data_IF_576294529795
#
_entry.id   IF_576294529795
#
_cell.length_a   1.000
_cell.length_b   1.000
_cell.length_c   1.000
_cell.angle_alpha   90.00
_cell.angle_beta   90.00
_cell.angle_gamma   90.00
#
_symmetry.space_group_name_H-M   'P 1'
#
loop_
_entity.id
_entity.type
_entity.pdbx_description
1 polymer ?
#
# COMPACT_ATOMS: atom_id res chain seq x y z
N UNK A 1 -12.01 9.74 9.21
CA UNK A 1 -9.90 8.79 9.87
C UNK A 1 -9.55 9.33 11.31
N UNK A 2 -9.07 8.81 11.67
CA UNK A 2 -8.64 8.88 13.75
C UNK A 2 -7.54 9.37 13.05
N UNK A 3 -7.79 11.23 13.33
CA UNK A 3 -6.22 11.61 13.38
C UNK A 3 -4.96 11.16 14.66
N UNK A 4 -3.88 11.26 14.16
CA UNK A 4 -2.86 10.95 15.36
C UNK A 4 -2.13 12.83 15.87
N UNK A 5 -3.58 13.10 16.32
CA UNK A 5 -3.09 14.72 16.95
C UNK A 5 -2.77 13.99 18.70
N UNK A 6 -1.91 14.41 19.38
CA UNK A 6 -1.70 14.54 20.42
C UNK A 6 -2.89 15.18 21.18
N UNK A 7 -3.49 14.83 22.17
CA UNK A 7 -4.19 15.39 22.97
C UNK A 7 -3.59 16.57 24.23
N UNK A 8 -4.00 16.84 24.68
CA UNK A 8 -4.08 18.35 25.79
C UNK A 8 -3.13 17.55 26.93
N UNK A 9 -4.10 15.86 27.29
CA UNK A 9 -3.32 15.18 28.46
C UNK A 9 -2.54 14.30 27.62
N UNK A 10 -1.54 14.48 26.42
CA UNK A 10 -0.20 14.11 25.84
C UNK A 10 -0.72 12.11 25.08
N UNK A 11 -1.99 12.26 25.33
CA UNK A 11 -2.33 10.65 24.90
C UNK A 11 -2.54 10.93 23.17
N UNK A 12 -1.83 10.17 22.33
CA UNK A 12 -2.49 10.27 20.82
C UNK A 12 -3.82 10.02 20.92
N UNK A 13 -4.70 10.40 19.70
CA UNK A 13 -6.22 9.74 19.86
C UNK A 13 -6.62 8.36 19.66
N UNK A 14 -5.96 7.87 18.71
CA UNK A 14 -5.85 6.28 18.36
C UNK A 14 -5.37 5.38 19.62
N UNK A 15 -4.55 5.62 20.17
CA UNK A 15 -4.24 5.11 21.81
C UNK A 15 -5.29 5.42 22.83
N UNK A 16 -5.96 6.30 22.80
CA UNK A 16 -7.18 6.85 23.46
C UNK A 16 -8.04 6.28 23.37
N UNK A 17 -9.07 6.15 22.07
CA UNK A 17 -9.66 5.60 21.27
C UNK A 17 -10.00 4.13 21.40
N UNK A 18 -8.57 3.44 20.86
CA UNK A 18 -8.32 2.20 20.54
C UNK A 18 -7.81 1.32 22.12
N UNK A 19 -6.85 1.62 22.58
CA UNK A 19 -6.32 0.90 23.88
C UNK A 19 -7.48 1.67 25.02
N UNK A 20 -7.66 2.95 25.21
CA UNK A 20 -8.16 3.48 26.62
C UNK A 20 -9.59 3.28 27.13
N UNK A 21 -10.16 3.83 25.79
CA UNK A 21 -11.61 3.64 25.26
C UNK A 21 -11.99 2.22 24.31
N UNK A 22 -11.32 1.41 24.71
CA UNK A 22 -11.26 0.26 24.01
C UNK A 22 -12.66 -0.23 24.68
N UNK A 23 -12.82 -0.34 26.29
CA UNK A 23 -14.06 -1.29 26.35
C UNK A 23 -15.53 -0.74 26.47
N UNK A 24 -15.64 0.44 26.30
CA UNK A 24 -16.15 1.33 25.87
C UNK A 24 -17.18 0.59 24.23
N UNK A 25 -16.06 1.10 23.44
CA UNK A 25 -16.09 0.17 22.31
C UNK A 25 -16.76 -1.43 22.03
N UNK A 26 -16.33 -2.07 23.07
CA UNK A 26 -17.29 -3.50 23.64
C UNK A 26 -18.21 -3.79 23.74
N UNK A 27 -18.87 -2.49 24.23
CA UNK A 27 -20.29 -2.59 24.83
C UNK A 27 -21.32 -2.52 23.66
N UNK A 28 -21.12 -2.15 22.25
CA UNK A 28 -21.95 -2.27 21.76
C UNK A 28 -22.65 -3.35 21.10
N UNK A 29 -24.06 -3.63 21.53
CA UNK A 29 -24.79 -4.54 21.65
C UNK A 29 -25.29 -4.78 20.34
N UNK A 30 -24.53 -5.31 19.18
CA UNK A 30 -24.45 -5.77 18.32
C UNK A 30 -23.02 -6.33 17.06
N UNK A 31 -23.25 -6.59 16.16
CA UNK A 31 -22.01 -7.16 15.81
C UNK A 31 -21.14 -6.04 14.87
N UNK A 32 -19.80 -5.56 15.17
CA UNK A 32 -18.87 -4.98 14.57
C UNK A 32 -17.96 -5.33 14.11
N UNK A 33 -17.36 -4.49 13.13
CA UNK A 33 -16.27 -4.55 12.83
C UNK A 33 -15.62 -2.97 12.63
N UNK A 34 -14.44 -3.41 13.47
CA UNK A 34 -13.41 -2.18 14.23
C UNK A 34 -12.39 -2.00 12.71
N UNK A 35 -12.10 -1.04 12.15
CA UNK A 35 -11.06 -0.58 11.72
C UNK A 35 -10.35 0.41 12.42
N UNK A 36 -8.52 -0.21 12.94
CA UNK A 36 -7.50 0.50 13.50
C UNK A 36 -6.31 1.41 12.88
N UNK A 37 -5.98 2.18 13.31
CA UNK A 37 -4.87 3.11 12.39
C UNK A 37 -3.97 1.99 12.18
N UNK A 38 -3.15 1.83 11.53
CA UNK A 38 -1.94 0.53 11.18
C UNK A 38 -0.98 1.36 12.07
N UNK A 39 -0.43 2.11 12.60
CA UNK A 39 0.13 2.49 13.89
C UNK A 39 0.23 1.87 15.05
N UNK A 40 -1.07 1.75 15.27
CA UNK A 40 -1.03 1.09 16.70
C UNK A 40 -0.51 -0.48 16.71
N UNK A 41 -0.26 -1.24 15.60
CA UNK A 41 0.27 -2.49 15.20
C UNK A 41 1.90 -2.26 15.72
N UNK A 42 2.41 -1.11 16.12
CA UNK A 42 3.81 -0.25 16.07
C UNK A 42 3.93 -0.01 17.57
N UNK A 43 2.87 0.44 17.98
CA UNK A 43 2.78 0.70 19.19
C UNK A 43 3.39 0.06 20.51
N UNK A 44 3.30 0.35 21.56
CA UNK A 44 4.11 -0.32 22.65
C UNK A 44 2.47 -0.83 23.45
N UNK A 45 1.34 0.04 23.33
CA UNK A 45 0.21 -0.01 23.68
C UNK A 45 -0.65 -1.66 23.27
N UNK A 46 0.10 -2.43 21.98
CA UNK A 46 -0.39 -3.20 21.35
C UNK A 46 -0.89 -4.60 21.36
N UNK A 47 -0.04 -5.47 22.72
CA UNK A 47 -0.65 -6.10 23.62
C UNK A 47 -1.75 -5.82 24.58
N UNK A 48 -1.96 -4.61 25.49
CA UNK A 48 -3.26 -3.70 26.03
C UNK A 48 -4.00 -4.08 25.12
N UNK A 49 -4.36 -3.05 23.61
CA UNK A 49 -4.72 -3.57 22.49
C UNK A 49 -5.50 -4.70 22.66
N UNK A 50 -5.04 -5.68 22.20
CA UNK A 50 -5.18 -7.29 21.81
C UNK A 50 -6.10 -7.93 22.59
N UNK A 51 -5.39 -7.37 24.04
CA UNK A 51 -5.86 -8.17 25.46
C UNK A 51 -7.48 -7.55 25.38
N UNK A 52 -7.58 -6.20 25.32
CA UNK A 52 -8.72 -5.49 25.53
C UNK A 52 -9.82 -5.89 24.40
N UNK A 53 -9.48 -6.19 22.84
CA UNK A 53 -10.56 -6.41 21.99
C UNK A 53 -10.65 -8.18 22.64
N UNK A 54 -9.61 -9.34 23.16
CA UNK A 54 -9.86 -10.44 22.85
C UNK A 54 -9.51 -11.66 22.04
N UNK A 55 -9.09 -10.63 20.05
CA UNK A 55 -9.20 -11.30 19.32
C UNK A 55 -7.47 -10.30 18.23
N UNK A 56 -6.43 -10.87 18.04
CA UNK A 56 -5.52 -10.10 17.22
C UNK A 56 -5.99 -9.34 15.86
N UNK A 57 -5.77 -7.99 15.51
CA UNK A 57 -6.07 -7.51 14.59
C UNK A 57 -5.92 -8.38 12.95
N UNK A 58 -6.58 -8.13 12.16
CA UNK A 58 -6.20 -8.99 10.85
C UNK A 58 -5.66 -7.28 10.23
N UNK A 59 -5.09 -7.85 9.40
CA UNK A 59 -4.09 -6.99 8.37
C UNK A 59 -4.24 -7.35 7.19
N UNK A 60 -4.71 -6.43 6.46
CA UNK A 60 -4.53 -6.48 4.69
C UNK A 60 -3.88 -5.94 4.31
N UNK A 61 -2.63 -7.10 4.04
CA UNK A 61 -1.24 -6.48 3.40
C UNK A 61 -1.68 -6.41 1.66
N UNK A 62 -0.50 -5.46 1.32
CA UNK A 62 -0.39 -5.23 -0.24
C UNK A 62 -0.52 -6.53 -0.92
N UNK A 63 -1.16 -6.69 -2.02
CA UNK A 63 -0.80 -7.35 -2.87
C UNK A 63 0.64 -7.68 -3.97
N UNK A 64 0.94 -8.92 -3.64
CA UNK A 64 2.29 -9.02 -3.85
C UNK A 64 2.39 -8.72 -4.95
N UNK A 65 3.79 -7.75 -5.51
CA UNK A 65 3.84 -8.21 -7.37
C UNK A 65 5.17 -8.60 -7.03
N UNK A 66 6.28 -8.58 -6.39
CA UNK A 66 7.34 -9.64 -6.13
C UNK A 66 7.41 -10.30 -4.56
N UNK A 67 8.53 -11.80 -4.96
CA UNK A 67 8.19 -12.48 -3.29
C UNK A 67 9.49 -11.89 -2.54
N UNK A 68 9.53 -12.04 -1.55
CA UNK A 68 10.33 -11.52 -0.67
C UNK A 68 12.08 -12.32 -1.34
N UNK A 69 12.43 -13.16 -1.99
CA UNK A 69 13.82 -13.58 -2.50
C UNK A 69 14.23 -12.59 -3.87
N UNK A 70 13.02 -11.46 -3.96
CA UNK A 70 13.02 -10.45 -5.42
C UNK A 70 12.21 -11.25 -6.26
N UNK A 71 12.08 -12.19 -6.75
CA UNK A 71 11.46 -13.01 -8.24
C UNK A 71 9.95 -12.36 -8.39
N UNK A 72 9.49 -12.12 -9.39
CA UNK A 72 8.14 -11.88 -9.75
C UNK A 72 7.08 -12.73 -8.51
N UNK A 73 6.24 -12.04 -8.35
CA UNK A 73 4.60 -12.78 -7.89
C UNK A 73 3.98 -12.83 -9.03
N UNK A 74 3.88 -13.67 -9.66
CA UNK A 74 2.85 -14.00 -10.52
C UNK A 74 1.34 -14.14 -10.16
N UNK A 75 1.13 -14.32 -9.27
CA UNK A 75 -0.41 -14.21 -8.83
C UNK A 75 -0.76 -13.32 -8.24
N UNK A 76 -0.27 -12.57 -7.48
CA UNK A 76 -0.13 -11.04 -7.56
C UNK A 76 -0.29 -10.28 -8.83
N UNK A 77 0.17 -10.36 -9.90
CA UNK A 77 0.27 -9.87 -10.83
C UNK A 77 -1.12 -9.91 -12.04
N UNK A 78 -1.48 -11.33 -11.76
CA UNK A 78 -2.79 -11.72 -12.17
C UNK A 78 -3.69 -11.22 -11.70
N UNK A 79 -3.99 -11.34 -9.96
CA UNK A 79 -4.98 -10.57 -9.44
C UNK A 79 -5.11 -8.95 -10.08
N UNK A 80 -3.96 -8.24 -9.86
CA UNK A 80 -3.95 -6.57 -10.39
C UNK A 80 -4.47 -6.84 -11.80
N UNK A 81 -3.62 -7.53 -12.61
CA UNK A 81 -4.54 -6.89 -14.12
C UNK A 81 -6.09 -7.63 -14.16
N UNK A 82 -6.29 -8.40 -13.25
CA UNK A 82 -7.76 -8.77 -13.46
C UNK A 82 -8.69 -7.91 -12.82
N UNK A 83 -7.98 -7.38 -11.50
CA UNK A 83 -8.98 -6.15 -10.98
C UNK A 83 -9.12 -4.54 -11.94
N UNK A 84 -8.22 -4.25 -12.39
CA UNK A 84 -8.05 -3.13 -13.59
C UNK A 84 -8.96 -3.73 -14.79
N UNK A 85 -8.62 -5.13 -15.52
CA UNK A 85 -9.61 -5.12 -15.88
C UNK A 85 -10.95 -5.42 -16.28
N UNK A 86 -11.44 -5.89 -15.08
CA UNK A 86 -12.82 -5.56 -14.37
C UNK A 86 -13.19 -4.43 -13.90
N UNK A 87 -12.58 -3.12 -14.30
CA UNK A 87 -12.93 -1.65 -14.19
C UNK A 87 -13.41 -1.37 -15.49
N UNK A 88 -12.28 -1.76 -16.85
CA UNK A 88 -12.92 -1.39 -17.86
C UNK A 88 -13.78 -2.53 -18.35
N UNK A 89 -14.11 -3.55 -17.93
CA UNK A 89 -15.00 -4.38 -18.55
C UNK A 89 -15.89 -4.93 -17.24
N UNK A 90 -17.06 -4.50 -16.71
CA UNK A 90 -17.47 -4.81 -15.20
C UNK A 90 -18.15 -6.27 -16.21
N UNK A 91 -19.19 -6.34 -17.15
CA UNK A 91 -19.96 -7.21 -17.21
C UNK A 91 -19.37 -8.27 -17.67
N UNK A 92 -18.04 -8.09 -18.72
CA UNK A 92 -17.58 -9.04 -18.82
C UNK A 92 -17.42 -10.45 -17.80
N UNK A 93 -17.01 -11.89 -17.85
CA UNK A 93 -16.78 -12.88 -17.38
C UNK A 93 -15.39 -12.86 -16.75
N UNK A 94 -14.77 -12.94 -15.75
CA UNK A 94 -13.34 -12.80 -15.48
C UNK A 94 -12.73 -13.10 -17.25
N UNK A 95 -12.37 -14.71 -17.54
CA UNK A 95 -11.81 -14.95 -18.68
C UNK A 95 -11.69 -13.99 -19.92
N UNK A 96 -12.55 -13.48 -20.31
CA UNK A 96 -12.85 -12.57 -21.33
C UNK A 96 -12.46 -11.26 -21.03
N UNK A 97 -12.21 -10.52 -19.90
CA UNK A 97 -11.75 -9.58 -19.71
C UNK A 97 -10.34 -9.25 -20.02
N UNK A 98 -9.34 -10.43 -19.83
CA UNK A 98 -8.35 -10.05 -19.92
C UNK A 98 -8.02 -10.11 -21.43
N UNK A 99 -8.90 -10.48 -22.28
CA UNK A 99 -8.72 -10.83 -23.44
C UNK A 99 -8.51 -9.21 -24.01
N UNK A 100 -9.62 -8.68 -23.66
CA UNK A 100 -9.54 -7.25 -23.91
C UNK A 100 -8.40 -5.99 -23.45
N UNK A 101 -7.38 -6.88 -23.16
CA UNK A 101 -6.26 -5.79 -22.25
C UNK A 101 -6.05 -4.87 -23.95
N UNK A 102 -6.12 -5.15 -25.46
CA UNK A 102 -5.44 -4.68 -26.67
C UNK A 102 -6.40 -3.41 -26.18
N UNK A 103 -7.90 -3.61 -26.12
CA UNK A 103 -8.53 -2.10 -26.23
C UNK A 103 -8.51 -0.79 -25.31
N UNK A 104 -7.57 -1.00 -24.07
CA UNK A 104 -7.15 -0.52 -22.79
C UNK A 104 -6.10 -0.29 -22.91
N UNK A 105 -4.85 -1.16 -23.66
CA UNK A 105 -3.47 -0.49 -23.20
C UNK A 105 -2.64 -1.24 -24.53
N UNK A 106 -2.02 -0.12 -25.10
CA UNK A 106 -1.47 -0.51 -26.39
C UNK A 106 -0.22 -1.65 -26.25
N UNK A 107 0.33 -2.45 -25.11
CA UNK A 107 0.29 -3.90 -24.72
C UNK A 107 0.56 -4.23 -23.49
N UNK A 108 0.58 -5.84 -23.20
CA UNK A 108 0.34 -6.21 -21.75
C UNK A 108 1.09 -5.43 -20.77
N UNK A 109 2.38 -5.47 -21.68
CA UNK A 109 3.95 -5.37 -20.65
C UNK A 109 3.82 -3.84 -20.09
N UNK A 110 3.06 -2.53 -20.57
CA UNK A 110 2.22 -1.60 -19.96
C UNK A 110 1.11 -1.52 -19.01
N UNK A 111 0.47 -2.81 -18.87
CA UNK A 111 -0.65 -2.74 -17.95
C UNK A 111 0.34 -3.84 -16.43
N UNK A 112 1.44 -4.68 -17.19
CA UNK A 112 2.51 -5.39 -15.99
C UNK A 112 2.91 -4.02 -14.93
N UNK A 113 3.50 -2.90 -15.91
CA UNK A 113 4.84 -2.25 -15.42
C UNK A 113 3.87 -1.57 -14.53
N UNK A 114 2.55 -0.82 -14.59
CA UNK A 114 1.63 -0.10 -14.01
C UNK A 114 1.54 -1.15 -12.85
N UNK A 115 0.80 -2.79 -12.91
CA UNK A 115 1.08 -3.50 -11.54
C UNK A 115 2.08 -3.03 -10.97
N UNK A 116 3.31 -3.52 -11.47
CA UNK A 116 4.78 -4.02 -10.88
C UNK A 116 4.82 -2.69 -10.30
N UNK A 117 4.97 -1.27 -10.42
CA UNK A 117 5.46 -0.32 -10.13
C UNK A 117 4.31 0.37 -8.99
N UNK A 118 3.14 0.11 -8.84
CA UNK A 118 2.33 0.17 -8.11
C UNK A 118 2.80 -0.71 -6.65
N UNK A 119 3.56 -1.41 -6.42
CA UNK A 119 4.21 -2.06 -5.21
C UNK A 119 2.92 -2.85 -4.74
N UNK A 120 1.54 -3.49 -5.46
CA UNK A 120 0.29 -3.80 -5.49
C UNK A 120 -0.62 -2.95 -4.61
N UNK A 121 -0.10 -1.80 -4.21
CA UNK A 121 -1.25 -0.64 -3.10
C UNK A 121 -2.36 0.09 -4.07
N UNK A 122 -3.48 -0.98 -4.11
CA UNK A 122 -4.09 -0.43 -4.91
C UNK A 122 -5.23 0.66 -4.98
N UNK A 123 -4.85 1.69 -3.77
CA UNK A 123 -5.22 2.92 -4.39
C UNK A 123 -4.20 3.70 -4.80
N UNK A 124 -2.99 3.65 -4.66
CA UNK A 124 -2.03 4.07 -5.78
C UNK A 124 -1.79 3.56 -7.17
N UNK A 125 -2.31 2.17 -7.56
CA UNK A 125 -2.60 1.92 -8.70
C UNK A 125 -3.37 2.27 -9.40
N UNK A 126 -4.66 3.04 -8.83
CA UNK A 126 -6.39 3.05 -9.20
C UNK A 126 -6.01 4.73 -9.87
N UNK A 127 -5.16 5.31 -8.55
CA UNK A 127 -4.91 6.66 -8.61
C UNK A 127 -4.08 6.78 -10.03
N UNK A 128 -3.07 6.12 -10.20
CA UNK A 128 -2.23 5.93 -11.25
C UNK A 128 -2.82 5.78 -12.58
N UNK A 129 -4.12 4.90 -12.55
CA UNK A 129 -4.71 4.45 -13.96
C UNK A 129 -5.35 6.00 -14.22
N UNK A 130 -6.25 6.20 -13.13
CA UNK A 130 -7.44 7.97 -13.06
C UNK A 130 -5.94 8.57 -13.93
N UNK A 131 -4.75 9.09 -13.29
CA UNK A 131 -4.15 10.33 -13.80
C UNK A 131 -3.99 9.96 -15.24
N UNK A 132 -3.32 8.91 -15.63
CA UNK A 132 -2.73 8.51 -17.11
C UNK A 132 -3.98 8.58 -18.05
N UNK A 133 -5.24 8.07 -17.34
CA UNK A 133 -6.22 8.26 -18.04
C UNK A 133 -6.53 9.87 -18.68
N UNK A 134 -6.21 11.09 -17.74
CA UNK A 134 -6.20 12.38 -17.85
C UNK A 134 -5.86 12.92 -18.43
N UNK A 135 -4.26 12.49 -18.24
CA UNK A 135 -3.09 12.92 -19.32
C UNK A 135 -3.18 12.38 -20.85
N UNK A 136 -3.80 10.93 -20.97
CA UNK A 136 -3.71 10.30 -22.36
C UNK A 136 -5.30 10.85 -23.51
N UNK A 137 -6.44 11.10 -22.55
CA UNK A 137 -7.52 11.44 -22.82
C UNK A 137 -8.16 10.57 -23.59
N UNK A 138 -7.66 9.32 -24.50
CA UNK A 138 -7.86 8.11 -25.21
C UNK A 138 -7.50 6.91 -24.77
N UNK A 139 -8.18 5.99 -25.27
CA UNK A 139 -7.42 4.43 -25.26
C UNK A 139 -6.88 4.15 -26.84
N UNK A 140 -6.26 3.12 -27.14
CA UNK A 140 -5.93 2.73 -25.79
C UNK A 140 -4.31 3.25 -25.14
N UNK A 141 -4.22 3.40 -23.76
CA UNK A 141 -3.30 3.90 -22.97
C UNK A 141 -1.81 3.64 -23.30
N UNK A 142 -1.07 4.15 -23.56
CA UNK A 142 -0.01 4.38 -24.16
C UNK A 142 1.29 4.05 -23.54
N UNK A 143 2.69 3.61 -23.18
CA UNK A 143 3.52 3.82 -22.23
C UNK A 143 4.08 4.81 -21.94
N UNK A 144 4.05 5.33 -22.87
CA UNK A 144 4.83 6.77 -22.83
C UNK A 144 4.11 7.83 -22.19
N UNK A 145 2.66 7.65 -21.54
CA UNK A 145 1.85 8.16 -20.81
C UNK A 145 2.21 7.60 -19.40
N UNK A 146 2.24 6.71 -19.13
CA UNK A 146 2.18 5.61 -18.03
C UNK A 146 3.80 6.51 -17.23
N UNK A 147 4.58 6.66 -18.25
CA UNK A 147 6.47 6.69 -17.85
C UNK A 147 6.09 7.79 -17.66
N UNK A 148 5.20 9.13 -17.74
CA UNK A 148 5.11 10.32 -17.75
C UNK A 148 4.18 10.92 -15.94
N UNK A 149 3.46 9.81 -15.89
CA UNK A 149 2.87 9.89 -14.69
C UNK A 149 3.70 9.26 -13.59
N UNK A 150 4.43 8.16 -13.59
CA UNK A 150 5.62 7.62 -12.56
C UNK A 150 6.40 8.84 -12.58
N UNK A 151 7.26 9.59 -14.07
CA UNK A 151 8.31 10.24 -12.84
C UNK A 151 7.32 11.45 -12.65
N UNK A 152 6.56 11.99 -13.07
CA UNK A 152 5.59 13.37 -12.20
C UNK A 152 5.33 12.53 -10.47
N UNK A 153 5.07 11.01 -10.35
CA UNK A 153 5.14 11.02 -9.14
C UNK A 153 6.07 10.29 -8.39
N UNK A 154 6.99 10.21 -9.28
CA UNK A 154 8.64 9.79 -8.48
C UNK A 154 8.96 11.32 -7.70
N UNK A 155 9.01 11.96 -9.11
CA UNK A 155 9.52 13.35 -8.45
C UNK A 155 8.65 14.01 -7.26
N UNK A 156 7.28 13.81 -6.89
CA UNK A 156 6.78 14.12 -6.07
C UNK A 156 7.12 13.63 -4.47
N UNK A 157 7.37 12.01 -4.77
CA UNK A 157 7.66 11.46 -3.22
C UNK A 157 9.36 11.99 -3.58
N UNK A 158 10.01 12.01 -4.26
CA UNK A 158 11.24 12.55 -3.56
C UNK A 158 11.47 13.40 -2.79
N UNK A 159 10.63 14.91 -3.30
CA UNK A 159 10.53 15.88 -2.77
C UNK A 159 10.48 16.15 -1.30
N UNK A 160 9.25 15.14 -0.91
CA UNK A 160 9.21 15.00 0.31
C UNK A 160 9.92 14.08 1.72
N UNK A 161 11.03 13.61 1.42
CA UNK A 161 11.90 12.42 1.57
C UNK A 161 13.18 13.42 2.35
N UNK A 162 13.27 13.35 3.33
CA UNK A 162 14.88 13.77 3.95
C UNK A 162 15.49 12.99 3.94
N UNK A 163 17.19 13.44 4.65
CA UNK A 163 18.46 13.25 4.17
C UNK A 163 18.45 11.69 5.11
N UNK A 164 18.24 11.67 6.00
CA UNK A 164 17.87 10.75 7.34
C UNK A 164 17.14 9.59 6.89
N UNK A 165 15.68 9.82 6.00
CA UNK A 165 14.65 9.16 5.85
C UNK A 165 15.45 8.37 4.53
N UNK A 166 16.41 8.60 3.43
CA UNK A 166 17.40 7.67 2.76
C UNK A 166 18.09 6.69 3.19
N UNK A 167 18.58 7.01 4.42
CA UNK A 167 19.37 5.89 5.78
C UNK A 167 18.46 5.44 6.13
N UNK A 168 17.18 5.20 6.27
CA UNK A 168 16.46 4.37 6.67
C UNK A 168 15.68 3.35 5.58
N UNK A 169 15.54 4.38 4.41
CA UNK A 169 15.00 3.34 3.29
C UNK A 169 16.20 2.29 2.66
N UNK A 170 17.31 2.48 2.80
CA UNK A 170 18.64 1.74 2.15
C UNK A 170 18.75 0.38 3.52
N UNK A 171 18.60 0.87 4.83
CA UNK A 171 18.28 -0.17 5.88
C UNK A 171 17.05 -1.00 5.47
N UNK A 172 15.95 -0.80 5.11
CA UNK A 172 14.91 -2.01 4.93
C UNK A 172 14.98 -2.05 3.41
N UNK A 173 15.66 -1.76 3.05
CA UNK A 173 15.50 -2.61 1.49
C UNK A 173 16.53 -3.22 1.40
N UNK A 174 17.95 -3.68 2.70
CA UNK A 174 18.43 -4.59 2.76
C UNK A 174 17.91 -5.49 3.63
N UNK A 175 17.61 -4.77 5.03
CA UNK A 175 16.90 -6.06 5.42
C UNK A 175 16.09 -6.35 5.69
N UNK A 176 14.40 -5.73 4.86
CA UNK A 176 13.41 -6.10 4.31
C UNK A 176 12.57 -6.06 5.92
N UNK A 177 12.88 -5.14 6.88
CA UNK A 177 12.17 -5.47 8.13
C UNK A 177 12.23 -3.96 8.60
N UNK A 178 11.01 -3.28 9.23
CA UNK A 178 10.26 -1.98 9.85
C UNK A 178 10.34 -2.21 11.38
N UNK A 179 10.98 -2.09 11.75
CA UNK A 179 11.02 -1.90 13.42
C UNK A 179 10.54 -0.92 14.55
N UNK A 180 10.05 -0.74 15.45
CA UNK A 180 9.14 0.28 15.77
C UNK A 180 8.20 1.28 15.92
N UNK A 181 7.41 2.25 16.24
CA UNK A 181 6.89 3.33 16.11
C UNK A 181 6.92 4.15 14.69
N UNK A 182 8.57 5.08 15.62
CA UNK A 182 9.19 6.17 14.79
C UNK A 182 9.71 5.37 13.36
N UNK A 183 10.00 4.42 13.00
CA UNK A 183 10.31 4.19 11.93
C UNK A 183 9.07 3.66 10.92
N UNK A 184 8.08 3.27 11.12
CA UNK A 184 6.71 3.03 10.84
C UNK A 184 6.12 4.26 10.13
N UNK A 185 6.28 5.34 11.28
CA UNK A 185 5.67 7.41 10.91
C UNK A 185 6.26 7.83 10.02
N UNK A 186 7.54 7.28 9.66
CA UNK A 186 8.31 7.97 8.68
C UNK A 186 8.28 7.29 7.28
N UNK A 187 8.15 5.82 7.25
CA UNK A 187 8.59 4.93 6.65
C UNK A 187 6.89 4.35 5.89
N UNK A 188 6.31 3.63 6.37
CA UNK A 188 5.20 3.28 5.88
C UNK A 188 3.59 3.95 6.13
N UNK A 189 4.16 4.99 6.80
CA UNK A 189 2.69 5.65 6.61
C UNK A 189 2.64 7.09 5.71
N UNK A 190 4.34 7.37 5.51
CA UNK A 190 3.82 7.96 4.31
C UNK A 190 4.22 7.38 2.96
N UNK A 191 4.09 6.11 3.12
CA UNK A 191 4.27 5.33 1.56
C UNK A 191 5.77 5.26 0.77
N UNK A 192 6.37 5.36 1.56
CA UNK A 192 7.81 4.84 1.04
C UNK A 192 8.45 3.64 1.15
N UNK A 193 7.68 2.73 2.28
CA UNK A 193 8.08 1.37 2.14
C UNK A 193 6.43 0.78 2.27
N UNK A 194 6.25 -0.82 1.73
CA UNK A 194 4.88 -1.49 1.83
C UNK A 194 5.52 -2.73 2.86
N UNK A 195 4.50 -2.87 3.63
CA UNK A 195 4.13 -4.10 4.07
C UNK A 195 3.53 -5.43 3.48
N UNK A 196 4.12 -6.82 3.11
CA UNK A 196 3.91 -7.65 2.52
C UNK A 196 3.81 -8.99 3.58
N UNK A 197 2.75 -10.05 3.56
CA UNK A 197 2.95 -11.00 4.23
C UNK A 197 3.21 -12.12 3.23
N UNK A 198 4.02 -12.97 3.80
CA UNK A 198 4.14 -14.41 2.97
C UNK A 198 3.90 -15.59 4.38
N UNK A 199 4.54 -17.26 4.11
CA UNK A 199 4.50 -17.89 4.69
C UNK A 199 5.57 -18.01 6.49
N UNK A 200 6.31 -17.05 5.63
CA UNK A 200 7.69 -16.74 7.13
C UNK A 200 7.28 -15.11 7.46
N UNK A 201 5.83 -14.88 7.39
CA UNK A 201 5.57 -13.72 8.18
C UNK A 201 5.65 -12.32 7.48
N UNK A 202 5.17 -11.18 8.04
CA UNK A 202 5.26 -9.72 7.32
C UNK A 202 7.00 -9.94 6.92
N UNK A 203 6.82 -9.00 5.96
CA UNK A 203 7.85 -8.23 5.53
C UNK A 203 7.86 -7.13 4.48
N UNK A 204 9.28 -6.12 4.92
CA UNK A 204 8.71 -5.01 4.15
C UNK A 204 9.81 -4.48 2.67
N UNK A 205 9.43 -4.02 1.65
CA UNK A 205 10.16 -3.36 0.67
C UNK A 205 9.48 -1.94 0.47
N UNK A 206 10.43 -1.36 -0.12
CA UNK A 206 10.54 0.29 -0.31
C UNK A 206 9.45 0.02 -1.55
N UNK A 207 9.13 1.05 -1.67
CA UNK A 207 8.18 1.06 -2.84
C UNK A 207 8.75 1.34 -3.79
N UNK A 208 7.79 0.56 -5.37
CA UNK A 208 8.85 0.37 -6.09
C UNK A 208 9.06 1.99 -7.19
N UNK A 209 8.01 2.76 -6.82
CA UNK A 209 8.55 4.12 -7.84
C UNK A 209 9.50 4.65 -6.99
N UNK A 210 10.36 4.22 -6.22
CA UNK A 210 11.19 4.85 -5.42
C UNK A 210 12.63 4.34 -5.92
N UNK A 211 12.53 3.03 -6.63
CA UNK A 211 13.69 2.63 -7.24
C UNK A 211 14.28 3.36 -8.58
N UNK A 212 12.92 4.08 -8.71
CA UNK A 212 13.38 4.43 -10.41
C UNK A 212 14.31 6.57 -9.51
N UNK A 213 13.91 6.29 -8.88
CA UNK A 213 15.44 7.61 -8.37
C UNK A 213 16.32 7.01 -8.33
N UNK A 214 17.09 5.68 -8.75
CA UNK A 214 18.66 5.49 -8.66
C UNK A 214 19.36 5.86 -7.05
N UNK A 215 19.18 6.16 -6.41
CA UNK A 215 19.24 6.19 -4.92
C UNK A 215 19.45 5.34 -3.93
N UNK A 216 18.70 3.95 -4.14
CA UNK A 216 18.57 2.60 -3.64
C UNK A 216 19.15 1.74 -3.87
#
# INVERSE_FOLDING_TARGET
RVEIVPKSWGRPQPEYLFVDRGEQLRQLNCHVIYTMPLGLRFSNDYLRLTNRFGVEPKVLPMVPVTQRNGKECEEGMAKLRAMVMARAFPKLAPAQRLQGIAEVFDAPETLDRLCSISGGHLRQLLSMIRDWIMVEGKLPLLRTGLDQVIRSRCNRIRLAIEKEDWELLRQVHHSQEVIGEESYQVLVRSLFVYEYYDTQGSWFTVNPILLETGKL
#
